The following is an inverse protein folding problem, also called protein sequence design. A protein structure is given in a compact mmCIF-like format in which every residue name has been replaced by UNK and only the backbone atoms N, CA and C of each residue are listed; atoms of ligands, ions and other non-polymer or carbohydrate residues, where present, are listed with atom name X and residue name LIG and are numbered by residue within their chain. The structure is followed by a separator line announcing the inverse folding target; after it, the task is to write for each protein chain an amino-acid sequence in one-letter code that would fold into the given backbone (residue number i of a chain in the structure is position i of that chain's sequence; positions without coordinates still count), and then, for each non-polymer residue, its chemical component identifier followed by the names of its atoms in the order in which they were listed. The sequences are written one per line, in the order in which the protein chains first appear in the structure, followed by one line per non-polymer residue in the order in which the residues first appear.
data_IF_908504279156
#
_entry.id   IF_908504279156
#
_cell.length_a   1.000
_cell.length_b   1.000
_cell.length_c   1.000
_cell.angle_alpha   90.00
_cell.angle_beta   90.00
_cell.angle_gamma   90.00
#
_symmetry.space_group_name_H-M   'P 1'
#
loop_
_entity.id
_entity.type
_entity.pdbx_description
1 polymer ?
#
# COMPACT_ATOMS: atom_id res chain seq x y z
N UNK A 1 -0.91 -34.10 5.97
CA UNK A 1 0.32 -33.34 6.40
C UNK A 1 1.46 -32.86 5.20
N UNK A 2 2.20 -33.57 4.57
CA UNK A 2 2.88 -33.68 3.38
C UNK A 2 2.25 -32.97 2.17
N UNK A 3 1.29 -32.91 2.08
CA UNK A 3 0.08 -32.27 0.64
C UNK A 3 -0.03 -30.97 1.40
N UNK A 4 -0.43 -30.82 2.18
CA UNK A 4 -0.95 -29.51 2.96
C UNK A 4 0.35 -28.69 3.12
N UNK A 5 1.78 -29.19 3.70
CA UNK A 5 2.82 -28.37 3.77
C UNK A 5 3.54 -28.10 1.93
N UNK A 6 3.07 -28.97 1.34
CA UNK A 6 3.17 -28.65 -0.59
C UNK A 6 2.45 -27.59 -0.59
N UNK A 7 1.17 -27.34 -0.04
CA UNK A 7 0.29 -26.29 -0.94
C UNK A 7 0.70 -25.04 -0.32
N UNK A 8 1.06 -24.59 0.94
CA UNK A 8 1.53 -24.07 1.82
C UNK A 8 3.45 -22.94 1.26
N UNK A 9 3.81 -24.15 0.81
CA UNK A 9 4.74 -23.54 -0.23
C UNK A 9 4.91 -22.89 -0.72
N UNK A 10 3.86 -23.76 -1.86
CA UNK A 10 3.19 -23.30 -3.69
C UNK A 10 2.63 -22.14 -3.15
N UNK A 11 1.74 -21.90 -2.11
CA UNK A 11 1.09 -20.09 -1.99
C UNK A 11 2.11 -19.39 -1.85
N UNK A 12 3.02 -19.57 -0.99
CA UNK A 12 4.08 -18.67 -0.47
C UNK A 12 4.86 -18.27 -1.47
N UNK A 13 5.26 -19.34 -2.37
CA UNK A 13 5.81 -18.74 -3.25
C UNK A 13 4.76 -18.14 -4.91
N UNK A 14 3.58 -18.19 -5.07
CA UNK A 14 3.16 -17.39 -5.76
C UNK A 14 2.60 -15.88 -5.16
N UNK A 15 2.09 -16.08 -3.94
CA UNK A 15 2.32 -14.84 -3.18
C UNK A 15 3.81 -13.96 -3.48
N UNK A 16 5.10 -14.57 -3.13
CA UNK A 16 5.96 -13.70 -3.72
C UNK A 16 6.03 -13.61 -4.57
N UNK A 17 6.17 -13.98 -6.24
CA UNK A 17 5.62 -13.93 -7.11
C UNK A 17 4.70 -12.58 -7.35
N UNK A 18 3.73 -13.39 -7.20
CA UNK A 18 2.62 -11.65 -7.32
C UNK A 18 2.87 -10.88 -6.61
N UNK A 19 3.49 -11.06 -5.71
CA UNK A 19 3.84 -9.23 -4.80
C UNK A 19 4.71 -8.72 -5.93
N UNK A 20 5.71 -9.44 -6.63
CA UNK A 20 6.88 -8.47 -7.43
C UNK A 20 6.24 -8.24 -8.64
N UNK A 21 5.59 -8.63 -9.22
CA UNK A 21 4.16 -8.55 -10.57
C UNK A 21 3.30 -7.61 -10.11
N UNK A 22 2.82 -7.16 -9.17
CA UNK A 22 1.59 -6.53 -8.93
C UNK A 22 2.37 -5.29 -8.83
N UNK A 23 3.93 -4.73 -8.54
CA UNK A 23 4.32 -3.63 -8.16
C UNK A 23 4.69 -3.17 -9.59
N UNK A 24 5.22 -4.23 -10.55
CA UNK A 24 6.16 -3.74 -11.86
C UNK A 24 4.67 -3.57 -12.20
N UNK A 25 3.31 -3.89 -12.45
CA UNK A 25 2.13 -3.52 -13.62
C UNK A 25 1.65 -2.37 -12.35
N UNK A 26 1.61 -1.97 -11.47
CA UNK A 26 1.05 -0.84 -10.89
C UNK A 26 1.90 0.47 -11.77
N UNK A 27 3.66 0.41 -11.70
CA UNK A 27 4.26 1.17 -12.08
C UNK A 27 3.82 1.00 -13.60
N UNK A 28 3.35 0.33 -14.37
CA UNK A 28 3.43 0.11 -15.73
C UNK A 28 2.25 1.14 -16.01
N UNK A 29 1.07 0.83 -14.77
CA UNK A 29 -0.29 1.46 -15.43
C UNK A 29 -0.21 3.24 -14.84
N UNK A 30 0.81 3.50 -14.06
CA UNK A 30 0.61 4.46 -13.79
C UNK A 30 1.65 5.22 -14.72
N UNK A 31 2.28 5.07 -15.38
CA UNK A 31 3.26 4.94 -16.46
C UNK A 31 2.66 5.49 -17.97
N UNK A 32 1.14 4.44 -18.16
CA UNK A 32 0.40 4.30 -18.96
C UNK A 32 -0.80 5.62 -19.07
N UNK A 33 -1.64 5.54 -18.14
CA UNK A 33 -2.45 6.34 -17.14
C UNK A 33 -1.87 7.89 -17.25
N UNK A 34 -0.69 8.00 -17.01
CA UNK A 34 0.10 9.74 -16.73
C UNK A 34 -0.34 10.24 -15.27
N UNK A 35 -0.58 9.02 -14.59
CA UNK A 35 -0.75 9.30 -13.31
C UNK A 35 0.57 9.14 -12.31
N UNK A 36 0.85 9.81 -10.82
CA UNK A 36 1.99 9.73 -10.18
C UNK A 36 1.90 7.88 -9.74
N UNK A 37 2.92 7.42 -9.48
CA UNK A 37 3.17 6.04 -9.14
C UNK A 37 2.64 5.84 -7.45
N UNK A 38 2.78 6.87 -6.60
CA UNK A 38 2.15 7.08 -5.86
C UNK A 38 0.82 6.99 -5.39
N UNK A 39 -0.28 7.65 -6.20
CA UNK A 39 -1.72 7.37 -6.20
C UNK A 39 -2.14 6.12 -6.96
N UNK A 40 -1.84 5.64 -7.79
CA UNK A 40 -1.81 4.10 -7.93
C UNK A 40 -1.33 3.33 -6.84
N UNK A 41 -0.15 3.69 -6.13
CA UNK A 41 -0.14 2.87 -4.83
C UNK A 41 -0.93 3.11 -3.72
N UNK A 42 -1.37 3.82 -3.37
CA UNK A 42 -2.34 4.38 -2.51
C UNK A 42 -3.95 3.78 -2.96
N UNK A 43 -4.19 3.63 -4.43
CA UNK A 43 -5.84 3.19 -4.80
C UNK A 43 -5.54 1.81 -5.34
N UNK A 44 -4.67 1.74 -6.28
CA UNK A 44 -5.18 0.09 -6.64
C UNK A 44 -4.26 -0.74 -6.37
N UNK A 45 -3.21 -0.34 -6.02
CA UNK A 45 -2.73 -1.61 -4.76
C UNK A 45 -3.35 -1.76 -3.70
N UNK A 46 -3.17 -0.52 -3.21
CA UNK A 46 -3.90 -0.65 -1.33
C UNK A 46 -4.87 -1.62 -1.21
N UNK A 47 -6.20 -0.86 -2.26
CA UNK A 47 -7.18 -1.44 -2.18
C UNK A 47 -7.32 -3.48 -2.95
N UNK A 48 -6.00 -3.55 -3.22
CA UNK A 48 -5.84 -5.26 -3.84
C UNK A 48 -5.44 -5.75 -2.84
N UNK A 49 -4.73 -5.24 -1.73
CA UNK A 49 -4.10 -5.81 -1.12
C UNK A 49 -4.90 -5.87 -0.03
N UNK A 50 -6.13 -5.25 0.58
CA UNK A 50 -7.10 -5.08 0.94
C UNK A 50 -8.60 -6.39 1.11
N UNK A 51 -8.59 -6.67 -0.26
CA UNK A 51 -10.01 -7.82 -0.88
C UNK A 51 -9.58 -8.90 0.16
N UNK A 52 -8.57 -9.68 0.42
CA UNK A 52 -8.67 -10.90 1.49
C UNK A 52 -9.42 -10.46 2.67
N UNK A 53 -9.06 -9.31 3.30
CA UNK A 53 -9.30 -8.63 4.52
C UNK A 53 -10.35 -8.64 4.58
N UNK A 54 -11.43 -7.57 3.31
CA UNK A 54 -12.53 -7.70 3.21
C UNK A 54 -13.25 -8.86 2.83
N UNK A 55 -13.30 -9.66 2.06
CA UNK A 55 -13.43 -11.23 2.18
C UNK A 55 -13.63 -11.80 3.69
N UNK A 56 -12.72 -11.96 4.74
CA UNK A 56 -13.02 -12.83 5.60
C UNK A 56 -14.00 -11.62 6.44
N UNK A 57 -13.98 -10.40 6.15
CA UNK A 57 -14.67 -9.55 7.26
C UNK A 57 -16.38 -9.82 6.40
N UNK A 58 -16.71 -9.67 5.42
CA UNK A 58 -17.77 -10.16 5.01
C UNK A 58 -17.73 -11.03 5.57
N UNK A 59 -17.40 -12.80 5.48
CA UNK A 59 -17.59 -14.02 5.81
C UNK A 59 -18.08 -14.05 7.57
N UNK A 60 -17.19 -13.05 8.04
CA UNK A 60 -17.63 -13.10 9.65
C UNK A 60 -18.84 -12.26 10.12
N UNK A 61 -19.38 -11.25 8.95
CA UNK A 61 -20.07 -10.26 9.20
C UNK A 61 -21.64 -11.27 8.90
N UNK A 62 -21.25 -12.47 7.79
CA UNK A 62 -22.36 -13.64 7.81
C UNK A 62 -22.60 -14.23 8.53
N UNK A 63 -21.87 -14.72 9.30
CA UNK A 63 -21.39 -16.03 10.43
C UNK A 63 -22.44 -14.72 11.64
N UNK A 64 -22.54 -13.75 11.93
CA UNK A 64 -22.70 -13.14 12.94
C UNK A 64 -21.49 -13.06 14.03
N UNK A 65 -20.76 -13.29 13.10
CA UNK A 65 -19.02 -13.19 14.16
C UNK A 65 -18.65 -12.24 14.35
N UNK A 66 -19.35 -10.88 15.04
CA UNK A 66 -18.89 -9.24 15.35
C UNK A 66 -17.69 -8.90 15.93
N UNK A 67 -16.93 -10.14 16.96
CA UNK A 67 -16.28 -9.49 17.80
C UNK A 67 -14.71 -10.57 16.51
N UNK A 68 -14.90 -11.19 16.12
CA UNK A 68 -13.82 -11.84 15.08
C UNK A 68 -13.63 -10.64 13.97
N UNK A 69 -14.83 -9.64 12.90
CA UNK A 69 -14.91 -9.49 12.54
C UNK A 69 -13.88 -8.10 12.48
N UNK A 70 -14.25 -7.42 14.20
CA UNK A 70 -13.33 -6.30 14.61
C UNK A 70 -12.03 -6.68 14.82
N UNK A 71 -11.89 -7.94 15.44
CA UNK A 71 -10.63 -8.63 15.71
C UNK A 71 -9.49 -8.65 14.82
N UNK A 72 -10.14 -8.79 13.56
CA UNK A 72 -9.53 -9.00 11.84
C UNK A 72 -9.24 -7.87 11.54
N UNK A 73 -10.14 -6.51 11.34
CA UNK A 73 -9.74 -5.32 10.90
C UNK A 73 -8.70 -4.68 11.74
N UNK A 74 -9.04 -4.32 13.33
CA UNK A 74 -8.03 -3.68 14.06
C UNK A 74 -6.41 -4.17 14.41
N UNK A 75 -6.49 -5.77 14.09
CA UNK A 75 -5.45 -6.14 14.26
C UNK A 75 -4.69 -5.92 13.11
N UNK A 76 -5.09 -6.17 11.97
CA UNK A 76 -4.64 -6.09 10.24
C UNK A 76 -4.13 -4.79 10.13
N UNK A 77 -5.07 -3.86 10.56
CA UNK A 77 -4.50 -2.41 10.43
C UNK A 77 -3.04 -1.91 11.75
N UNK A 78 -3.11 -2.99 12.24
CA UNK A 78 -2.52 -2.12 13.55
C UNK A 78 -0.98 -3.06 13.33
N UNK A 79 -1.07 -4.58 12.50
CA UNK A 79 -0.15 -4.59 11.94
C UNK A 79 0.67 -4.13 10.49
N UNK A 80 -0.11 -3.65 9.96
CA UNK A 80 0.25 -3.31 8.57
C UNK A 80 1.25 -1.72 9.07
N UNK A 81 0.90 -0.96 9.68
CA UNK A 81 0.92 0.67 10.33
C UNK A 81 2.71 0.27 11.19
N UNK A 82 2.43 -1.15 12.19
CA UNK A 82 3.72 -0.78 13.10
C UNK A 82 4.42 -1.88 12.76
N UNK A 83 3.66 -3.25 12.03
CA UNK A 83 4.79 -4.29 12.40
C UNK A 83 5.76 -4.28 10.41
N UNK A 84 4.73 -4.10 9.75
CA UNK A 84 4.97 -3.92 8.02
C UNK A 84 6.13 -2.59 7.93
N UNK A 85 5.53 -1.38 8.59
CA UNK A 85 6.82 -0.42 8.03
C UNK A 85 7.34 -0.46 9.21
N UNK A 86 8.11 -0.45 10.38
CA UNK A 86 8.96 -0.95 11.23
C UNK A 86 9.67 -2.22 10.75
N UNK A 87 9.16 -3.30 10.09
CA UNK A 87 10.55 -4.30 9.27
C UNK A 87 10.73 -3.37 8.10
N UNK A 88 10.01 -2.68 7.35
CA UNK A 88 10.73 -1.92 5.80
C UNK A 88 11.96 -1.18 6.60
N UNK A 89 11.59 -0.69 7.62
CA UNK A 89 12.34 0.67 8.19
C UNK A 89 13.84 0.31 8.96
N UNK A 90 13.74 -0.96 8.74
CA UNK A 90 14.92 -1.41 9.61
C UNK A 90 15.63 -2.16 8.08
N UNK A 91 14.81 -2.79 7.32
CA UNK A 91 15.31 -3.01 5.96
C UNK A 91 16.06 -2.11 4.93
N UNK A 92 15.55 -1.32 4.71
CA UNK A 92 16.00 -0.22 3.95
C UNK A 92 15.41 1.56 4.77
N UNK A 93 16.07 2.51 4.53
CA UNK A 93 15.70 4.06 4.48
C UNK A 93 14.68 4.40 3.68
N UNK A 94 13.44 5.21 4.04
CA UNK A 94 12.28 5.34 3.25
C UNK A 94 12.56 6.54 3.29
N UNK A 95 12.78 7.43 1.78
CA UNK A 95 12.75 8.74 2.31
C UNK A 95 11.18 8.82 1.45
N UNK A 96 10.21 9.70 2.07
CA UNK A 96 8.74 10.28 1.38
C UNK A 96 8.97 12.08 1.39
N UNK A 97 7.69 12.16 0.71
CA UNK A 97 7.87 13.61 0.69
C UNK A 97 7.21 14.61 1.83
N UNK A 98 7.98 14.97 2.91
CA UNK A 98 7.07 15.72 4.11
C UNK A 98 5.50 16.12 4.04
N UNK A 99 5.01 16.81 2.81
CA UNK A 99 4.14 16.96 2.69
C UNK A 99 2.95 15.63 2.64
N UNK A 100 3.44 15.07 1.76
CA UNK A 100 2.99 13.86 1.10
C UNK A 100 2.22 13.15 2.72
N UNK A 101 3.46 13.15 3.12
CA UNK A 101 3.38 12.29 4.60
C UNK A 101 2.10 13.01 5.63
N UNK A 102 2.36 14.46 5.76
CA UNK A 102 1.62 14.94 6.47
C UNK A 102 0.11 15.06 5.93
N UNK A 103 0.00 15.03 4.49
CA UNK A 103 -1.39 14.94 4.20
C UNK A 103 -2.14 13.53 4.42
N UNK A 104 -1.66 12.78 4.19
CA UNK A 104 -1.97 11.39 3.67
C UNK A 104 -2.01 10.57 4.74
N UNK A 105 -0.89 11.06 6.31
CA UNK A 105 -1.03 10.57 7.36
C UNK A 105 -1.73 11.27 8.00
N UNK A 106 -2.15 12.43 7.94
CA UNK A 106 -3.11 13.38 8.15
C UNK A 106 -4.77 12.85 8.11
N UNK A 107 -4.97 12.03 6.69
CA UNK A 107 -6.23 11.73 6.56
C UNK A 107 -6.43 10.37 7.12
N UNK A 108 -5.16 9.41 7.02
CA UNK A 108 -5.21 8.33 7.91
C UNK A 108 -5.78 8.39 8.69
N UNK A 109 -5.41 9.42 10.39
CA UNK A 109 -5.84 9.61 11.40
C UNK A 109 -7.05 10.38 11.68
N UNK A 110 -7.16 10.69 10.39
CA UNK A 110 -9.10 11.36 10.46
C UNK A 110 -9.91 10.44 10.57
N UNK A 111 -9.07 9.33 9.36
CA UNK A 111 -9.89 7.79 9.09
C UNK A 111 -10.89 7.42 10.23
N UNK A 112 -9.53 7.15 11.03
CA UNK A 112 -9.42 6.28 12.13
C UNK A 112 -9.90 6.86 13.84
N UNK A 113 -10.46 8.48 13.45
CA UNK A 113 -11.30 8.93 14.60
C UNK A 113 -12.25 9.05 13.91
N UNK A 114 -12.96 9.20 12.69
CA UNK A 114 -14.25 8.49 11.98
C UNK A 114 -14.98 7.71 12.49
N UNK A 115 -13.70 6.55 12.18
CA UNK A 115 -14.07 5.17 12.39
C UNK A 115 -14.34 5.00 14.29
N UNK A 116 -13.62 5.39 14.94
CA UNK A 116 -13.41 5.76 16.31
C UNK A 116 -15.11 5.88 17.24
N UNK A 117 -15.73 7.08 16.29
CA UNK A 117 -16.58 8.02 16.88
C UNK A 117 -17.90 7.10 16.34
N UNK A 118 -17.54 6.00 15.02
CA UNK A 118 -18.76 5.30 14.38
C UNK A 118 -18.80 4.05 15.49
N UNK A 119 -18.10 3.60 15.65
CA UNK A 119 -18.12 2.08 16.82
C UNK A 119 -17.85 2.24 18.36
N UNK A 120 -18.39 3.92 18.30
CA UNK A 120 -18.75 4.48 19.79
C UNK A 120 -19.73 3.43 20.93
N UNK A 121 -20.92 2.75 20.06
CA UNK A 121 -21.79 2.34 20.53
C UNK A 121 -22.03 1.18 20.75
N UNK A 122 -20.97 0.35 20.13
CA UNK A 122 -20.73 -1.07 19.36
C UNK A 122 -21.16 -1.61 18.49
N UNK A 123 -21.81 -0.95 17.75
CA UNK A 123 -22.97 -1.64 16.99
C UNK A 123 -22.82 -0.64 15.38
N UNK A 124 -22.23 -1.15 14.01
CA UNK A 124 -21.89 -0.58 13.30
C UNK A 124 -23.33 -0.85 12.27
N UNK A 125 -24.07 0.15 11.58
CA UNK A 125 -25.28 -0.01 10.79
C UNK A 125 -25.02 0.13 9.63
N UNK A 126 -25.87 0.81 8.47
CA UNK A 126 -25.81 0.18 7.35
C UNK A 126 -25.45 1.93 7.14
N UNK A 127 -26.00 2.73 7.81
CA UNK A 127 -26.18 4.49 7.37
C UNK A 127 -24.29 4.79 7.17
N UNK A 128 -23.95 4.50 8.32
CA UNK A 128 -22.48 4.42 9.09
C UNK A 128 -21.73 4.02 8.03
N UNK A 129 -22.24 2.61 7.63
CA UNK A 129 -21.37 1.69 7.05
C UNK A 129 -21.16 2.67 5.12
N UNK A 130 -22.09 3.37 5.05
CA UNK A 130 -22.43 4.33 3.96
C UNK A 130 -21.61 5.90 3.90
N UNK A 131 -21.62 5.93 5.12
CA UNK A 131 -20.95 7.62 5.30
C UNK A 131 -19.35 6.90 5.34
N UNK A 132 -18.72 5.75 5.90
CA UNK A 132 -17.21 5.46 5.70
C UNK A 132 -17.43 5.51 4.35
N UNK A 133 -17.77 4.84 3.35
CA UNK A 133 -17.78 4.58 2.13
C UNK A 133 -18.03 5.75 1.44
N UNK A 134 -18.48 6.83 1.57
CA UNK A 134 -18.69 8.15 1.28
C UNK A 134 -17.20 8.94 1.22
N UNK A 135 -16.82 8.46 2.58
CA UNK A 135 -15.86 9.45 3.30
C UNK A 135 -14.83 9.12 2.47
N UNK A 136 -14.00 7.18 2.11
CA UNK A 136 -13.19 6.86 1.13
C UNK A 136 -13.27 7.19 -0.02
N UNK A 137 -14.44 7.67 -0.84
CA UNK A 137 -14.75 8.14 -2.28
C UNK A 137 -14.01 9.55 -2.50
N UNK A 138 -14.69 10.30 -0.85
CA UNK A 138 -14.38 12.01 -1.24
C UNK A 138 -12.96 11.82 -0.75
N UNK A 139 -12.26 10.63 -0.28
CA UNK A 139 -10.65 11.37 -0.10
C UNK A 139 -10.04 10.57 -1.51
N UNK A 140 -10.33 9.37 -1.79
CA UNK A 140 -9.64 9.22 -3.66
C UNK A 140 -9.99 10.62 -4.32
N UNK A 141 -11.38 10.89 -4.80
CA UNK A 141 -11.42 12.07 -5.39
C UNK A 141 -10.70 13.25 -5.21
N UNK A 142 -10.37 13.62 -3.63
CA UNK A 142 -9.43 15.08 -3.51
C UNK A 142 -7.79 14.42 -3.74
N UNK A 143 -7.56 13.09 -3.51
CA UNK A 143 -6.25 12.34 -3.61
C UNK A 143 -6.23 12.80 -5.58
N UNK A 144 -7.24 12.60 -6.19
CA UNK A 144 -7.17 12.55 -7.26
C UNK A 144 -6.69 14.13 -8.18
N UNK A 145 -7.82 14.88 -7.41
CA UNK A 145 -7.58 16.36 -7.96
C UNK A 145 -6.04 17.18 -7.67
N UNK A 146 -5.89 16.76 -6.64
CA UNK A 146 -4.72 17.06 -5.81
C UNK A 146 -2.90 16.25 -6.19
N UNK A 147 -2.98 14.98 -6.75
CA UNK A 147 -2.14 14.57 -7.35
C UNK A 147 -2.08 14.20 -8.42
N UNK A 148 -2.99 13.62 -9.72
CA UNK A 148 -3.56 13.25 -10.24
C UNK A 148 -2.77 13.32 -11.85
N UNK A 149 -2.01 14.89 -11.27
CA UNK A 149 -1.61 15.31 -12.76
C UNK A 149 0.00 16.09 -12.84
N UNK A 150 0.73 15.68 -11.05
CA UNK A 150 1.93 16.66 -10.97
C UNK A 150 3.40 15.31 -11.14
N UNK A 151 3.61 14.67 -11.34
CA UNK A 151 4.64 14.00 -10.79
C UNK A 151 5.14 13.05 -12.10
N UNK A 152 4.83 12.94 -13.41
CA UNK A 152 5.65 12.43 -14.28
C UNK A 152 6.57 12.52 -15.04
N UNK A 153 7.19 14.03 -14.69
CA UNK A 153 8.47 14.86 -15.24
C UNK A 153 9.11 15.29 -14.35
N UNK A 154 9.72 14.16 -13.77
CA UNK A 154 10.93 14.53 -13.03
C UNK A 154 11.66 13.12 -13.44
N UNK A 155 12.84 13.49 -15.07
CA UNK A 155 13.81 12.37 -15.40
C UNK A 155 15.10 11.81 -14.72
N UNK A 156 14.95 12.92 -13.02
CA UNK A 156 16.14 12.14 -12.36
C UNK A 156 15.88 10.62 -11.63
N UNK A 157 14.22 10.37 -11.35
CA UNK A 157 13.92 8.89 -11.19
C UNK A 157 14.15 8.11 -11.68
N UNK A 158 13.71 8.25 -13.36
CA UNK A 158 14.00 7.06 -14.04
C UNK A 158 16.16 6.63 -13.63
N UNK A 159 16.76 7.69 -13.34
CA UNK A 159 18.37 7.80 -13.31
C UNK A 159 18.63 7.30 -12.14
N UNK A 160 18.19 7.10 -10.61
CA UNK A 160 18.20 7.12 -9.43
C UNK A 160 17.48 5.03 -9.27
N UNK A 161 16.65 5.15 -9.80
CA UNK A 161 16.32 3.20 -9.66
C UNK A 161 17.28 2.80 -10.45
N UNK A 162 17.97 2.24 -9.79
CA UNK A 162 18.93 0.62 -10.04
C UNK A 162 17.41 -0.21 -10.34
N UNK A 163 17.28 -1.49 -11.38
CA UNK A 163 16.42 -2.49 -11.37
C UNK A 163 16.89 -3.28 -10.72
N UNK A 164 15.95 -3.57 -9.41
CA UNK A 164 15.98 -4.62 -8.75
C UNK A 164 15.75 -6.19 -9.20
N UNK A 165 17.07 -6.48 -10.41
CA UNK A 165 17.34 -7.51 -11.47
C UNK A 165 17.97 -8.23 -9.95
N UNK A 166 17.17 -9.58 -9.99
CA UNK A 166 18.57 -10.67 -9.24
C UNK A 166 19.58 -10.95 -10.17
N UNK A 167 20.59 -10.77 -10.06
CA UNK A 167 21.60 -11.48 -10.64
C UNK A 167 22.79 -10.09 -11.49
N UNK A 168 22.57 -8.90 -10.74
CA UNK A 168 22.96 -7.87 -11.13
C UNK A 168 24.89 -8.12 -10.42
N UNK A 169 25.70 -8.48 -11.32
CA UNK A 169 26.94 -9.11 -10.68
C UNK A 169 27.65 -7.02 -9.57
N UNK A 170 28.25 -7.43 -8.85
CA UNK A 170 28.59 -6.69 -7.46
C UNK A 170 29.48 -5.38 -8.19
N UNK A 171 30.07 -5.55 -10.13
CA UNK A 171 30.68 -4.26 -11.24
C UNK A 171 29.56 -3.76 -11.56
N UNK A 172 28.27 -3.81 -11.88
CA UNK A 172 27.46 -3.60 -12.19
C UNK A 172 26.77 -2.16 -11.36
N UNK A 173 26.55 -2.86 -10.25
CA UNK A 173 26.16 -2.66 -9.36
C UNK A 173 26.38 -1.04 -8.73
N UNK A 174 27.82 -1.62 -8.37
CA UNK A 174 28.98 -0.19 -8.18
C UNK A 174 28.86 0.55 -9.16
N UNK A 175 28.57 0.54 -10.87
CA UNK A 175 28.43 1.21 -11.75
C UNK A 175 27.37 2.20 -12.39
N UNK A 176 26.38 1.64 -11.46
CA UNK A 176 25.35 2.74 -11.44
C UNK A 176 25.28 3.26 -10.02
N UNK A 177 25.42 2.92 -9.04
CA UNK A 177 25.70 3.44 -7.89
C UNK A 177 26.97 4.89 -7.85
N UNK A 178 27.73 4.78 -8.97
CA UNK A 178 28.00 6.20 -8.83
C UNK A 178 27.76 6.66 -9.74
N UNK A 179 27.22 6.79 -11.51
CA UNK A 179 26.33 7.28 -11.70
C UNK A 179 25.12 8.07 -11.54
N UNK A 180 24.65 7.52 -10.05
CA UNK A 180 23.52 8.53 -9.46
C UNK A 180 23.73 9.55 -8.45
N UNK A 181 25.51 9.23 -8.13
CA UNK A 181 25.86 9.87 -7.17
C UNK A 181 26.47 11.15 -7.94
N UNK A 182 26.64 11.61 -9.25
CA UNK A 182 27.56 12.60 -9.95
C UNK A 182 26.35 13.19 -10.36
N UNK A 183 25.06 13.16 -10.48
CA UNK A 183 24.07 13.63 -11.06
C UNK A 183 23.31 14.63 -9.77
N UNK A 184 23.63 14.86 -8.42
CA UNK A 184 23.35 15.65 -7.55
C UNK A 184 24.08 16.58 -7.22
N UNK A 185 25.19 17.03 -7.92
CA UNK A 185 26.08 17.59 -7.47
C UNK A 185 25.79 18.95 -9.15
N UNK A 186 24.91 19.21 -9.40
CA UNK A 186 24.62 20.19 -10.59
C UNK A 186 23.31 20.89 -10.48
#
# INVERSE_FOLDING_TARGET
MLLEGLGFLIGLGLLLVGADRTVDAAAELALYYGISAFFIGVTVVSIGTSIPEMTTSVYAALYDAGDLLVGNIVGSETAQITLAIGVVALLSQIEAERRNVLVYGGAMVLAMVIMLLVLEDGVLIRSEGFLMMLAYVAFVHDLYSHEGGEEVIDPRLKSRACPWTPGLTTKRRRRCNRRSRSTSQT
#
